data_IF_716595170262
#
_entry.id   IF_716595170262
#
_cell.length_a   1.000
_cell.length_b   1.000
_cell.length_c   1.000
_cell.angle_alpha   90.00
_cell.angle_beta   90.00
_cell.angle_gamma   90.00
#
_symmetry.space_group_name_H-M   'P 1'
#
loop_
_entity.id
_entity.type
_entity.pdbx_description
1 polymer ?
#
# COMPACT_ATOMS: atom_id res chain seq x y z
N UNK A 1 30.19 8.60 10.55
CA UNK A 1 30.49 7.83 10.82
C UNK A 1 29.23 6.57 9.87
N UNK A 2 29.93 5.45 9.43
CA UNK A 2 29.21 5.04 8.79
C UNK A 2 28.33 4.03 9.37
N UNK A 3 28.93 3.42 10.74
CA UNK A 3 27.75 2.77 11.77
C UNK A 3 26.42 3.61 12.33
N UNK A 4 26.57 5.03 11.97
CA UNK A 4 25.30 5.77 12.99
C UNK A 4 24.73 5.95 11.79
N UNK A 5 25.15 5.82 10.27
CA UNK A 5 24.42 6.19 9.23
C UNK A 5 23.77 5.13 8.62
N UNK A 6 24.08 3.26 9.25
CA UNK A 6 23.64 2.47 9.08
C UNK A 6 22.33 2.19 9.81
N UNK A 7 22.52 2.97 10.96
CA UNK A 7 21.72 2.39 12.27
C UNK A 7 20.48 3.43 11.95
N UNK A 8 20.52 4.32 11.33
CA UNK A 8 19.46 5.61 11.24
C UNK A 8 18.87 5.37 9.99
N UNK A 9 19.55 4.44 8.62
CA UNK A 9 18.43 3.64 7.75
C UNK A 9 17.75 2.80 8.13
N UNK A 10 18.22 1.86 9.26
CA UNK A 10 17.62 0.77 9.82
C UNK A 10 16.83 1.11 10.68
N UNK A 11 17.10 2.14 11.07
CA UNK A 11 15.83 2.54 11.96
C UNK A 11 14.61 2.76 10.95
N UNK A 12 14.60 3.65 10.27
CA UNK A 12 13.72 4.09 9.04
C UNK A 12 12.98 2.84 8.57
N UNK A 13 13.96 2.14 8.27
CA UNK A 13 12.95 0.55 7.70
C UNK A 13 12.64 0.40 8.35
N UNK A 14 12.75 -0.20 9.73
CA UNK A 14 12.67 -1.27 10.35
C UNK A 14 10.89 -1.25 11.63
N UNK A 15 10.60 0.62 10.97
CA UNK A 15 9.15 0.72 11.08
C UNK A 15 8.48 -0.55 10.49
N UNK A 16 8.61 -0.50 9.61
CA UNK A 16 7.43 -1.12 8.25
C UNK A 16 7.29 -2.62 8.80
N UNK A 17 8.30 -3.13 9.45
CA UNK A 17 8.60 -4.38 9.50
C UNK A 17 8.15 -4.69 10.69
N UNK A 18 7.60 -3.80 11.64
CA UNK A 18 7.32 -3.69 13.42
C UNK A 18 5.92 -4.69 13.30
N UNK A 19 5.01 -4.45 12.41
CA UNK A 19 3.42 -4.92 12.36
C UNK A 19 2.56 -3.89 12.41
N UNK A 20 3.02 -2.26 12.71
CA UNK A 20 2.37 -1.22 12.63
C UNK A 20 1.25 -1.23 11.96
N UNK A 21 0.10 -0.72 12.12
CA UNK A 21 -0.65 -0.11 10.88
C UNK A 21 -0.07 0.24 9.95
N UNK A 22 -0.87 0.23 9.03
CA UNK A 22 -0.11 1.01 7.71
C UNK A 22 -0.67 2.66 7.59
N UNK A 23 0.08 3.43 7.60
CA UNK A 23 -0.41 4.60 7.07
C UNK A 23 -1.13 5.40 6.27
N UNK A 24 -2.04 6.52 6.60
CA UNK A 24 -2.41 7.06 5.50
C UNK A 24 -1.89 6.65 4.22
N UNK A 25 -0.59 7.36 4.00
CA UNK A 25 0.41 7.44 3.36
C UNK A 25 0.84 6.36 2.17
N UNK A 26 0.62 5.18 3.50
CA UNK A 26 1.43 4.05 2.12
C UNK A 26 0.16 3.39 1.86
N UNK A 27 -1.15 3.70 2.50
CA UNK A 27 -1.99 3.08 1.90
C UNK A 27 -2.83 3.67 0.74
N UNK A 28 -2.21 5.69 0.53
CA UNK A 28 -2.60 5.98 -0.45
C UNK A 28 -1.96 5.65 -1.55
N UNK A 29 -0.23 5.14 -1.42
CA UNK A 29 0.67 4.40 -2.07
C UNK A 29 0.28 3.22 -2.49
N UNK A 30 -0.46 2.45 -2.23
CA UNK A 30 -0.99 1.32 -2.27
C UNK A 30 -1.87 1.47 -3.56
N UNK A 31 -2.98 2.27 -2.99
CA UNK A 31 -4.28 2.81 -4.18
C UNK A 31 -3.48 2.97 -5.57
N UNK A 32 -2.79 3.96 -5.42
CA UNK A 32 -1.71 4.18 -7.07
C UNK A 32 -0.92 3.18 -7.44
N UNK A 33 -0.40 2.31 -6.92
CA UNK A 33 -0.13 1.04 -7.19
C UNK A 33 -0.96 0.13 -8.01
N UNK A 34 -1.87 0.09 -7.29
CA UNK A 34 -3.50 -0.95 -7.94
C UNK A 34 -3.47 -0.19 -9.26
N UNK A 35 -3.30 1.09 -9.32
CA UNK A 35 -4.12 1.79 -10.63
C UNK A 35 -3.00 1.45 -11.82
N UNK A 36 -1.52 1.42 -11.42
CA UNK A 36 -0.73 0.96 -12.03
C UNK A 36 -1.05 -0.37 -12.94
N UNK A 37 -1.20 -1.55 -11.81
CA UNK A 37 -1.70 -2.27 -12.64
C UNK A 37 -2.79 -2.93 -12.98
N UNK A 38 -3.90 -1.75 -13.03
CA UNK A 38 -4.99 -1.85 -14.03
C UNK A 38 -4.51 -1.40 -15.34
N UNK A 39 -3.77 -0.35 -15.35
CA UNK A 39 -3.38 0.29 -16.82
C UNK A 39 -2.43 -0.53 -17.06
N UNK A 40 -1.66 -1.54 -16.49
CA UNK A 40 -1.02 -2.70 -17.51
C UNK A 40 -1.42 -3.12 -18.05
N UNK A 41 -2.58 -3.55 -17.65
CA UNK A 41 -4.02 -4.76 -17.77
C UNK A 41 -3.67 -6.28 -16.53
N UNK A 42 -3.17 -6.33 -15.71
CA UNK A 42 -3.17 -6.95 -14.56
C UNK A 42 -4.04 -6.94 -13.30
N UNK A 43 -5.22 -7.17 -13.72
CA UNK A 43 -6.28 -7.18 -12.95
C UNK A 43 -5.99 -7.81 -11.73
N UNK A 44 -5.91 -9.21 -11.29
CA UNK A 44 -5.26 -10.10 -10.30
C UNK A 44 -4.43 -9.20 -9.60
N UNK A 45 -3.16 -8.47 -9.67
CA UNK A 45 -2.44 -7.80 -9.39
C UNK A 45 -3.18 -6.72 -8.62
N UNK A 46 -4.08 -5.94 -8.85
CA UNK A 46 -4.63 -4.99 -8.48
C UNK A 46 -5.60 -5.04 -7.87
N UNK A 47 -6.13 -6.29 -7.88
CA UNK A 47 -7.44 -6.69 -6.83
C UNK A 47 -6.43 -6.93 -5.54
N UNK A 48 -5.20 -7.86 -5.36
CA UNK A 48 -4.69 -8.31 -4.24
C UNK A 48 -4.31 -6.99 -3.09
N UNK A 49 -3.52 -6.13 -4.20
CA UNK A 49 -3.52 -4.71 -3.41
C UNK A 49 -4.35 -3.87 -2.70
N UNK A 50 -5.41 -4.13 -3.84
CA UNK A 50 -6.84 -3.06 -3.44
C UNK A 50 -7.17 -3.86 -2.20
N UNK A 51 -6.99 -5.09 -2.05
CA UNK A 51 -7.78 -6.23 -1.08
C UNK A 51 -7.54 -5.75 0.64
N UNK A 52 -5.30 -5.29 0.48
CA UNK A 52 -5.13 -4.70 1.11
C UNK A 52 -5.54 -3.52 2.08
N UNK A 53 -5.62 -2.87 0.94
CA UNK A 53 -6.42 -1.39 1.48
C UNK A 53 -7.64 -1.65 2.22
N UNK A 54 -8.29 -2.43 1.68
CA UNK A 54 -9.71 -2.62 2.43
C UNK A 54 -9.20 -2.87 3.75
N UNK A 55 -8.03 -3.77 4.41
CA UNK A 55 -7.89 -4.07 5.63
C UNK A 55 -7.40 -2.56 6.51
N UNK A 56 -6.40 -2.31 6.22
CA UNK A 56 -5.72 -1.52 6.19
C UNK A 56 -5.82 0.47 5.74
N UNK A 57 -7.02 0.64 5.48
CA UNK A 57 -7.54 1.57 4.99
C UNK A 57 -8.47 2.48 5.69
N UNK A 58 -8.44 3.98 5.59
CA UNK A 58 -9.60 4.16 6.19
C UNK A 58 -11.23 4.47 5.84
N UNK A 59 -12.21 4.85 6.47
CA UNK A 59 -13.57 4.18 5.21
C UNK A 59 -13.59 5.16 3.84
N UNK A 60 -12.83 5.96 3.61
CA UNK A 60 -12.45 6.78 2.33
C UNK A 60 -11.53 6.19 1.17
N UNK A 61 -10.42 5.01 2.09
CA UNK A 61 -9.52 4.61 0.62
C UNK A 61 -10.54 3.08 1.23
N UNK A 62 -10.84 2.89 1.89
CA UNK A 62 -11.70 1.26 1.54
C UNK A 62 -12.89 2.02 0.21
N UNK A 63 -13.35 2.55 0.50
CA UNK A 63 -14.56 2.99 -0.50
C UNK A 63 -14.04 3.21 -2.13
N UNK A 64 -12.98 3.67 -2.08
CA UNK A 64 -11.96 3.80 -3.27
C UNK A 64 -11.28 2.58 -3.72
N UNK A 65 -10.81 1.63 -3.05
CA UNK A 65 -10.95 0.49 -3.07
C UNK A 65 -11.73 -0.54 -3.30
N UNK A 66 -13.04 -0.16 -3.46
CA UNK A 66 -14.23 -1.14 -3.14
C UNK A 66 -14.79 -0.65 -4.93
N UNK A 67 -14.15 0.50 -5.00
CA UNK A 67 -15.12 1.01 -5.94
C UNK A 67 -13.93 0.61 -7.26
N UNK A 68 -12.35 0.45 -7.42
CA UNK A 68 -11.77 0.00 -8.26
C UNK A 68 -11.97 -1.82 -8.08
N UNK A 69 -11.64 -2.38 -7.71
CA UNK A 69 -12.08 -3.85 -7.72
C UNK A 69 -13.46 -4.19 -8.70
N UNK A 70 -14.91 -2.99 -7.71
CA UNK A 70 -15.80 -3.08 -9.18
C UNK A 70 -15.83 -3.17 -10.30
N UNK A 71 -14.48 -2.10 -10.56
CA UNK A 71 -14.22 -2.01 -12.25
C UNK A 71 -13.54 -3.28 -13.19
N UNK A 72 -12.67 -3.85 -12.03
CA UNK A 72 -12.38 -5.06 -12.45
C UNK A 72 -12.62 -5.96 -14.07
N UNK A 73 -12.17 -6.26 -14.44
CA UNK A 73 -12.83 -7.37 -15.14
C UNK A 73 -13.68 -8.52 -14.43
#
# INVERSE_FOLDING_TARGET
DSTEFNKALSAEVDYDLGGEPATMSEVGTKLDLARAYMDMGDPEGARSILEEVLQEGNPTQRQEAERLIASLP
#
